data_IF_028965274156
#
_entry.id   IF_028965274156
#
_cell.length_a   1.000
_cell.length_b   1.000
_cell.length_c   1.000
_cell.angle_alpha   90.00
_cell.angle_beta   90.00
_cell.angle_gamma   90.00
#
_symmetry.space_group_name_H-M   'P 1'
#
loop_
_entity.id
_entity.type
_entity.pdbx_description
1 polymer ?
#
# COMPACT_ATOMS: atom_id res chain seq x y z
N UNK A 1 37.21 11.45 6.82
CA UNK A 1 37.59 12.95 6.39
C UNK A 1 36.83 13.43 5.46
N UNK A 2 35.62 14.14 5.51
CA UNK A 2 35.03 15.02 4.46
C UNK A 2 35.34 15.72 3.30
N UNK A 3 34.38 15.34 2.49
CA UNK A 3 34.67 16.72 1.17
C UNK A 3 33.93 15.92 -0.04
N UNK A 4 32.87 16.46 -0.69
CA UNK A 4 32.12 17.63 -1.17
C UNK A 4 30.85 17.17 -1.13
N UNK A 5 30.06 18.48 -0.74
CA UNK A 5 28.44 18.76 -1.17
C UNK A 5 28.49 19.43 -2.32
N UNK A 6 27.50 18.30 -3.35
CA UNK A 6 27.02 19.15 -4.81
C UNK A 6 25.43 18.42 -4.89
N UNK A 7 24.42 19.22 -4.78
CA UNK A 7 24.01 20.19 -4.57
C UNK A 7 22.62 20.52 -4.83
N UNK A 8 22.42 21.32 -4.16
CA UNK A 8 20.95 22.03 -4.07
C UNK A 8 19.75 21.86 -5.38
N UNK A 9 19.54 20.88 -5.85
CA UNK A 9 18.10 21.26 -6.52
C UNK A 9 17.79 19.71 -6.64
N UNK A 10 16.14 19.89 -5.53
CA UNK A 10 15.06 19.14 -6.63
C UNK A 10 13.95 19.59 -5.47
N UNK A 11 13.27 20.33 -6.86
CA UNK A 11 11.93 20.23 -6.10
C UNK A 11 11.43 18.92 -5.47
N UNK A 12 10.87 18.80 -4.11
CA UNK A 12 11.30 17.99 -3.38
C UNK A 12 10.04 16.37 -4.08
N UNK A 13 10.64 15.46 -4.05
CA UNK A 13 9.81 14.61 -5.20
C UNK A 13 8.80 14.03 -4.19
N UNK A 14 8.02 13.75 -4.82
CA UNK A 14 6.29 13.51 -4.26
C UNK A 14 6.42 12.29 -3.44
N UNK A 15 6.06 12.16 -2.10
CA UNK A 15 5.63 10.63 -1.99
C UNK A 15 5.59 9.45 -2.78
N UNK A 16 5.96 8.20 -2.63
CA UNK A 16 5.60 7.00 -3.46
C UNK A 16 4.82 6.16 -2.51
N UNK A 17 3.49 5.97 -3.30
CA UNK A 17 2.30 4.85 -2.31
C UNK A 17 2.07 3.95 -3.06
N UNK A 18 2.55 2.81 -3.03
CA UNK A 18 1.81 1.67 -3.21
C UNK A 18 0.68 1.40 -2.61
N UNK A 19 -0.49 1.12 -3.60
CA UNK A 19 -1.99 0.92 -3.08
C UNK A 19 -2.15 -0.88 -3.36
N UNK A 20 -2.77 -0.93 -1.73
CA UNK A 20 -3.34 -2.45 -1.87
C UNK A 20 -4.72 -2.63 -2.47
N UNK A 21 -5.19 -3.97 -2.53
CA UNK A 21 -6.27 -3.88 -3.32
C UNK A 21 -8.20 -3.08 -3.09
N UNK A 22 -7.84 -3.13 -1.44
CA UNK A 22 -8.93 -3.21 -0.68
C UNK A 22 -9.10 -1.22 -0.78
N UNK A 23 -7.91 -0.78 -0.86
CA UNK A 23 -8.28 1.07 -1.44
C UNK A 23 -8.70 0.82 -2.40
N UNK A 24 -8.65 0.39 -3.65
CA UNK A 24 -9.14 0.06 -4.90
C UNK A 24 -10.38 -0.47 -5.14
N UNK A 25 -11.27 -1.29 -4.35
CA UNK A 25 -11.93 -1.67 -3.71
C UNK A 25 -13.38 -0.76 -3.29
N UNK A 26 -12.89 -0.12 -2.46
CA UNK A 26 -13.63 0.76 -1.52
C UNK A 26 -13.38 2.23 -2.27
N UNK A 27 -12.73 2.21 -3.37
CA UNK A 27 -13.65 3.53 -4.29
C UNK A 27 -14.60 3.44 -5.15
N UNK A 28 -14.67 1.60 -5.57
CA UNK A 28 -15.50 1.51 -6.59
C UNK A 28 -16.20 0.93 -6.18
N UNK A 29 -16.46 0.49 -5.27
CA UNK A 29 -17.67 -0.23 -4.42
C UNK A 29 -18.93 0.77 -4.36
N UNK A 30 -20.34 0.17 -4.29
CA UNK A 30 -21.24 0.80 -4.29
C UNK A 30 -21.77 1.28 -2.81
N UNK A 31 -22.41 2.03 -2.60
CA UNK A 31 -22.80 2.51 -0.99
C UNK A 31 -23.25 1.39 -0.58
N UNK A 32 -22.17 1.16 1.07
CA UNK A 32 -22.75 0.09 1.77
C UNK A 32 -23.67 0.57 2.65
N UNK A 33 -24.44 -0.16 2.78
CA UNK A 33 -25.51 -0.13 4.22
C UNK A 33 -24.71 -0.58 5.58
N UNK A 34 -24.02 -0.85 5.57
CA UNK A 34 -22.85 -1.29 6.79
C UNK A 34 -22.21 -0.06 7.16
N UNK A 35 -22.28 0.01 8.26
CA UNK A 35 -21.85 2.07 8.83
C UNK A 35 -20.20 1.84 8.63
N UNK A 36 -19.67 1.03 9.23
CA UNK A 36 -18.26 0.78 9.07
C UNK A 36 -17.88 0.89 7.79
N UNK A 37 -18.14 -0.45 6.83
CA UNK A 37 -17.92 -0.40 5.22
C UNK A 37 -18.25 1.23 4.26
N UNK A 38 -19.21 1.68 5.02
CA UNK A 38 -19.70 3.10 4.58
C UNK A 38 -18.74 4.28 4.93
N UNK A 39 -18.24 4.49 5.62
CA UNK A 39 -17.14 4.95 6.59
C UNK A 39 -15.61 4.44 5.84
N UNK A 40 -15.15 3.75 5.65
CA UNK A 40 -14.02 3.57 5.15
C UNK A 40 -13.94 3.72 3.39
N UNK A 41 -15.29 3.53 2.43
CA UNK A 41 -15.88 4.21 1.57
C UNK A 41 -15.56 6.14 1.47
N UNK A 42 -16.00 6.51 2.65
CA UNK A 42 -16.03 7.88 2.71
C UNK A 42 -14.76 8.56 2.56
N UNK A 43 -14.08 7.94 3.60
CA UNK A 43 -12.25 8.31 3.76
C UNK A 43 -12.22 7.64 2.53
N UNK A 44 -11.97 6.92 1.70
CA UNK A 44 -10.90 6.50 0.67
C UNK A 44 -11.47 7.33 -0.32
N UNK A 45 -12.66 7.69 -0.90
CA UNK A 45 -13.09 8.83 -1.45
C UNK A 45 -12.18 10.02 -1.28
N UNK A 46 -12.48 10.54 -0.04
CA UNK A 46 -12.29 11.86 0.54
C UNK A 46 -10.38 12.11 0.19
N UNK A 47 -9.57 11.05 0.72
CA UNK A 47 -8.37 10.72 0.31
C UNK A 47 -8.27 10.82 -1.07
N UNK A 48 -8.41 10.13 -2.32
CA UNK A 48 -8.49 10.19 -3.35
C UNK A 48 -8.83 11.24 -3.76
N UNK A 49 -9.77 12.16 -3.47
CA UNK A 49 -9.72 13.35 -4.02
C UNK A 49 -9.20 14.44 -4.05
N UNK A 50 -8.80 14.70 -2.35
CA UNK A 50 -8.15 15.78 -1.88
C UNK A 50 -6.26 15.09 -1.99
N UNK A 51 -6.44 14.54 -1.94
CA UNK A 51 -5.05 14.36 -0.91
C UNK A 51 -3.81 13.10 -2.23
N UNK A 52 -4.67 12.50 -3.23
CA UNK A 52 -3.68 11.68 -3.79
C UNK A 52 -2.56 12.33 -4.87
N UNK A 53 -2.95 13.30 -5.66
CA UNK A 53 -2.14 14.11 -6.28
C UNK A 53 -0.74 14.76 -5.21
N UNK A 54 -0.72 14.69 -4.42
CA UNK A 54 0.16 15.14 -3.37
C UNK A 54 1.39 13.58 -3.53
N UNK A 55 1.33 13.00 -3.91
CA UNK A 55 1.72 11.64 -3.95
C UNK A 55 1.83 10.88 -5.67
N UNK A 56 2.85 9.93 -5.73
CA UNK A 56 2.89 8.92 -6.87
C UNK A 56 3.18 7.71 -6.85
N UNK A 57 1.58 7.26 -7.33
CA UNK A 57 0.65 6.33 -7.16
C UNK A 57 0.98 5.04 -7.72
N UNK A 58 1.48 3.42 -6.95
CA UNK A 58 1.73 2.40 -7.81
C UNK A 58 0.81 1.13 -6.98
N UNK A 59 0.42 0.31 -8.22
CA UNK A 59 0.23 -1.01 -7.75
C UNK A 59 0.72 -2.06 -8.64
N UNK A 60 0.58 -3.16 -8.26
CA UNK A 60 1.71 -4.45 -8.97
C UNK A 60 0.64 -5.90 -9.61
N UNK A 61 0.79 -6.42 -10.37
CA UNK A 61 -0.43 -7.21 -11.11
C UNK A 61 -0.91 -8.14 -10.14
N UNK A 62 -0.10 -8.27 -8.76
CA UNK A 62 -0.82 -8.91 -7.75
C UNK A 62 -2.57 -8.07 -7.40
N UNK A 63 -2.54 -6.72 -7.16
CA UNK A 63 -3.74 -5.95 -7.02
C UNK A 63 -4.32 -5.63 -8.63
N UNK A 64 -4.10 -5.85 -9.80
CA UNK A 64 -4.70 -6.43 -11.08
C UNK A 64 -5.20 -7.85 -11.38
N UNK A 65 -4.47 -8.79 -10.19
CA UNK A 65 -5.07 -9.92 -10.49
C UNK A 65 -6.64 -10.20 -9.24
N UNK A 66 -6.09 -9.78 -8.23
CA UNK A 66 -7.18 -9.91 -6.77
C UNK A 66 -8.33 -8.96 -7.57
N UNK A 67 -8.12 -7.42 -8.14
CA UNK A 67 -8.73 -6.54 -8.60
C UNK A 67 -10.23 -7.51 -9.60
N UNK A 68 -9.38 -8.28 -10.50
CA UNK A 68 -10.33 -8.87 -11.56
C UNK A 68 -10.99 -10.22 -10.56
N UNK A 69 -11.43 -10.10 -9.19
CA UNK A 69 -11.84 -11.35 -8.26
C UNK A 69 -13.64 -10.97 -8.50
N UNK A 70 -14.51 -12.26 -8.16
CA UNK A 70 -15.61 -11.93 -8.11
C UNK A 70 -16.30 -11.05 -8.80
N UNK A 71 -17.45 -9.93 -8.18
CA UNK A 71 -18.68 -10.09 -9.37
C UNK A 71 -17.75 -9.04 -10.56
N UNK A 72 -18.69 -9.80 -11.77
CA UNK A 72 -17.58 -8.98 -12.71
C UNK A 72 -18.24 -7.47 -13.36
N UNK A 73 -19.44 -6.86 -12.89
CA UNK A 73 -19.28 -5.44 -12.81
C UNK A 73 -18.39 -4.51 -11.75
N UNK A 74 -18.06 -5.15 -10.78
CA UNK A 74 -17.19 -4.65 -9.72
C UNK A 74 -15.71 -5.00 -10.15
N UNK A 75 -15.45 -6.17 -11.03
CA UNK A 75 -13.94 -6.57 -11.26
C UNK A 75 -14.08 -5.44 -12.29
N UNK A 76 -14.63 -5.06 -13.23
CA UNK A 76 -14.81 -4.27 -14.21
C UNK A 76 -14.15 -2.47 -13.93
N UNK A 77 -15.42 -2.53 -12.55
CA UNK A 77 -14.89 -0.92 -12.51
C UNK A 77 -13.47 -0.72 -11.73
N UNK A 78 -12.94 -1.54 -10.84
CA UNK A 78 -11.89 -1.58 -10.51
C UNK A 78 -10.61 -2.01 -11.07
N UNK A 79 -10.77 -2.44 -12.44
CA UNK A 79 -9.92 -2.35 -13.24
C UNK A 79 -9.18 -1.00 -13.81
N UNK A 80 -10.92 -0.66 -14.65
CA UNK A 80 -10.79 0.53 -15.05
C UNK A 80 -10.11 1.68 -14.35
N UNK A 81 -10.64 1.71 -12.84
CA UNK A 81 -9.49 2.71 -11.68
C UNK A 81 -7.77 2.50 -12.08
N UNK A 82 -7.22 1.21 -11.83
CA UNK A 82 -6.32 1.11 -12.04
C UNK A 82 -5.45 1.24 -13.41
N UNK A 83 -6.00 1.47 -14.65
CA UNK A 83 -5.43 1.33 -15.71
C UNK A 83 -4.70 2.63 -15.82
N UNK A 84 -4.85 3.72 -15.50
CA UNK A 84 -3.49 4.75 -15.49
C UNK A 84 -2.74 4.84 -14.43
N UNK A 85 -2.22 3.73 -13.43
CA UNK A 85 -1.57 3.68 -12.52
C UNK A 85 -0.26 3.12 -13.03
N UNK A 86 1.05 3.40 -12.33
CA UNK A 86 2.04 2.19 -12.98
C UNK A 86 2.33 1.54 -12.04
N UNK A 87 3.16 -0.16 -12.36
CA UNK A 87 2.63 -0.92 -12.11
C UNK A 87 3.99 -1.45 -11.72
N UNK A 88 4.40 -2.03 -10.54
CA UNK A 88 5.82 -2.24 -10.28
C UNK A 88 5.71 -3.70 -10.38
N UNK A 89 6.85 -3.91 -11.11
CA UNK A 89 7.51 -5.16 -11.62
C UNK A 89 7.91 -5.82 -10.49
N UNK A 90 7.75 -7.58 -10.11
CA UNK A 90 7.80 -8.90 -9.44
C UNK A 90 9.29 -9.35 -10.05
N UNK A 91 10.00 -9.93 -9.08
CA UNK A 91 10.89 -10.24 -9.20
C UNK A 91 11.36 -11.50 -8.31
N UNK A 92 11.88 -12.76 -8.44
CA UNK A 92 12.37 -14.49 -7.60
C UNK A 92 12.86 -13.73 -6.63
N UNK A 93 13.43 -12.85 -6.47
CA UNK A 93 14.07 -12.39 -4.97
C UNK A 93 12.52 -11.81 -4.07
N UNK A 94 11.77 -10.54 -4.81
CA UNK A 94 10.53 -10.58 -4.09
C UNK A 94 10.08 -11.84 -3.58
N UNK A 95 9.54 -12.38 -4.62
CA UNK A 95 9.05 -13.98 -4.13
C UNK A 95 9.48 -14.32 -2.96
N UNK A 96 11.00 -14.77 -2.77
CA UNK A 96 11.68 -14.92 -1.48
C UNK A 96 11.74 -14.06 -0.47
N UNK A 97 11.62 -12.94 -0.72
CA UNK A 97 11.29 -11.89 0.53
C UNK A 97 9.63 -11.96 0.94
N UNK A 98 8.56 -12.31 0.32
CA UNK A 98 7.68 -12.35 0.50
C UNK A 98 7.52 -13.71 1.33
N UNK A 99 7.86 -14.88 1.21
CA UNK A 99 8.17 -16.36 1.36
C UNK A 99 8.67 -16.13 2.84
N UNK A 100 9.81 -15.16 3.45
CA UNK A 100 10.58 -14.79 4.31
C UNK A 100 9.16 -14.13 5.24
N UNK A 101 8.74 -13.15 4.80
CA UNK A 101 7.69 -12.47 5.80
C UNK A 101 6.89 -13.47 6.46
N UNK A 102 6.12 -14.16 5.12
CA UNK A 102 4.77 -15.30 5.70
C UNK A 102 5.63 -16.34 6.58
N UNK A 103 6.71 -16.65 6.44
CA UNK A 103 7.58 -17.28 7.39
C UNK A 103 7.35 -16.80 8.98
N UNK A 104 8.19 -15.52 8.74
CA UNK A 104 8.37 -15.01 10.16
C UNK A 104 7.24 -14.36 10.78
N UNK A 105 6.21 -13.74 9.81
CA UNK A 105 4.94 -13.02 10.86
C UNK A 105 3.81 -14.24 10.99
N UNK A 106 3.30 -14.33 11.75
CA UNK A 106 2.20 -14.82 11.55
C UNK A 106 0.74 -14.79 11.21
N UNK A 107 1.04 -15.00 9.81
CA UNK A 107 0.04 -14.39 8.74
C UNK A 107 -0.94 -16.32 8.64
N UNK A 108 -1.95 -15.78 8.60
CA UNK A 108 -3.15 -16.94 8.36
C UNK A 108 -2.78 -17.57 6.63
N UNK A 109 -2.86 -18.58 6.77
CA UNK A 109 -2.18 -19.30 5.30
C UNK A 109 -3.02 -18.95 4.07
N UNK A 110 -4.55 -18.08 4.65
CA UNK A 110 -4.96 -17.16 3.09
C UNK A 110 -4.91 -15.73 2.98
N UNK A 111 -3.47 -16.11 3.88
CA UNK A 111 -2.95 -14.37 3.53
C UNK A 111 -1.65 -14.39 3.12
N UNK A 112 -1.41 -15.34 2.18
CA UNK A 112 -0.12 -15.19 1.55
C UNK A 112 0.50 -13.96 0.57
N UNK A 113 -0.99 -13.68 -0.14
CA UNK A 113 -0.90 -12.54 -1.27
C UNK A 113 -0.41 -10.85 0.09
N UNK A 114 -0.76 -11.33 1.11
CA UNK A 114 -0.57 -9.87 2.10
C UNK A 114 0.88 -9.79 2.07
N UNK A 115 1.72 -11.04 2.27
CA UNK A 115 2.93 -10.62 2.14
C UNK A 115 3.63 -10.60 0.72
N UNK A 116 3.10 -10.69 0.27
CA UNK A 116 3.68 -10.09 -1.51
C UNK A 116 3.22 -8.79 -1.07
N UNK A 117 2.29 -8.46 -0.74
CA UNK A 117 2.19 -6.55 -1.21
C UNK A 117 2.92 -5.93 -0.44
N UNK A 118 3.38 -6.52 1.48
CA UNK A 118 4.46 -5.98 1.88
C UNK A 118 5.47 -5.90 1.15
N UNK A 119 6.16 -6.94 0.44
CA UNK A 119 7.70 -7.61 -0.09
C UNK A 119 7.53 -6.58 -1.71
N UNK A 120 6.44 -6.17 -2.12
CA UNK A 120 6.51 -5.11 -3.64
C UNK A 120 6.76 -4.20 -2.46
N UNK A 121 6.18 -3.46 -1.61
CA UNK A 121 6.19 -2.05 -1.16
C UNK A 121 7.88 -2.10 -0.74
N UNK A 122 8.38 -3.00 0.41
CA UNK A 122 9.51 -2.60 0.82
C UNK A 122 10.63 -2.88 -0.11
N UNK A 123 10.35 -3.68 -1.16
CA UNK A 123 11.83 -3.67 -1.96
C UNK A 123 11.74 -2.98 -2.93
N UNK A 124 10.82 -1.76 -3.53
CA UNK A 124 10.90 -1.06 -4.38
C UNK A 124 10.97 0.23 -3.83
N UNK A 125 10.91 0.33 -2.34
CA UNK A 125 11.68 1.50 -1.68
C UNK A 125 9.97 2.66 -1.37
N UNK A 126 8.88 1.87 -1.39
CA UNK A 126 7.50 2.79 -1.37
C UNK A 126 8.06 3.40 0.22
N UNK A 127 7.69 4.62 -0.10
CA UNK A 127 7.26 5.69 1.11
C UNK A 127 5.90 5.24 1.85
N UNK A 128 5.15 4.37 1.68
CA UNK A 128 3.58 4.02 1.76
C UNK A 128 3.46 2.79 1.28
N UNK A 129 2.73 2.15 2.14
CA UNK A 129 2.03 0.93 1.66
C UNK A 129 0.29 1.38 2.39
N UNK A 130 -0.73 1.65 1.23
CA UNK A 130 -1.92 2.37 1.60
C UNK A 130 -3.04 0.98 1.49
N UNK A 131 -3.47 0.49 2.88
CA UNK A 131 -4.11 -0.16 2.72
C UNK A 131 -5.53 -0.29 3.89
N UNK A 132 -6.44 -1.28 3.73
CA UNK A 132 -7.68 -1.02 5.10
C UNK A 132 -7.70 -2.63 5.72
N UNK A 133 -6.80 -3.46 5.07
CA UNK A 133 -6.55 -4.99 5.72
C UNK A 133 -5.60 -5.05 7.12
N UNK A 134 -6.81 -4.20 8.08
CA UNK A 134 -6.19 -3.92 9.78
C UNK A 134 -5.46 -5.65 10.31
N UNK A 135 -6.14 -6.40 9.71
CA UNK A 135 -6.06 -7.55 10.36
C UNK A 135 -4.87 -8.40 9.98
N UNK A 136 -4.10 -8.24 8.78
CA UNK A 136 -3.13 -8.54 8.04
C UNK A 136 -1.79 -7.99 7.31
N UNK A 137 -2.07 -6.51 7.35
CA UNK A 137 -1.15 -5.85 6.71
C UNK A 137 -1.10 -4.46 7.85
N UNK A 138 -1.86 -3.93 8.12
CA UNK A 138 -2.23 -2.57 8.72
C UNK A 138 -1.92 -3.06 10.27
N UNK A 139 -1.51 -4.60 10.99
CA UNK A 139 -2.04 -4.60 12.04
C UNK A 139 -0.93 -4.22 12.46
N UNK A 140 -0.81 -3.52 14.11
CA UNK A 140 0.46 -2.84 14.54
C UNK A 140 1.53 -3.83 15.08
N UNK A 141 1.20 -5.40 15.24
CA UNK A 141 2.09 -6.60 15.11
C UNK A 141 3.09 -6.90 13.83
N UNK A 142 2.10 -7.15 13.02
CA UNK A 142 2.54 -7.39 11.63
C UNK A 142 3.68 -5.97 11.52
N UNK A 143 2.84 -4.53 11.20
CA UNK A 143 4.05 -3.73 11.04
C UNK A 143 5.12 -3.93 11.81
N UNK A 144 5.25 -3.62 13.48
CA UNK A 144 6.37 -3.93 14.04
C UNK A 144 7.63 -5.08 13.47
N UNK A 145 6.63 -6.36 13.13
CA UNK A 145 7.94 -7.86 12.91
C UNK A 145 8.19 -7.27 11.44
N UNK A 146 7.44 -7.13 10.72
CA UNK A 146 8.29 -6.18 9.21
C UNK A 146 9.53 -5.84 9.03
N UNK A 147 9.23 -4.71 10.06
CA UNK A 147 10.27 -3.65 10.16
C UNK A 147 11.50 -4.24 11.20
N UNK A 148 11.36 -5.04 11.82
CA UNK A 148 12.62 -5.87 12.80
C UNK A 148 12.96 -6.66 11.49
N UNK A 149 12.54 -7.38 10.53
CA UNK A 149 12.79 -8.18 9.36
C UNK A 149 13.23 -7.33 8.38
N UNK A 150 13.03 -6.34 8.04
CA UNK A 150 13.86 -5.17 7.08
C UNK A 150 14.75 -4.64 7.52
N UNK A 151 14.94 -4.68 9.07
CA UNK A 151 16.17 -3.86 9.32
C UNK A 151 16.99 -5.17 9.74
N UNK A 152 17.17 -5.93 9.46
CA UNK A 152 17.82 -7.28 9.47
C UNK A 152 18.20 -7.41 7.79
N UNK A 153 17.67 -7.43 7.15
CA UNK A 153 17.65 -7.83 5.71
C UNK A 153 18.54 -6.39 5.26
N UNK A 154 18.47 -5.14 6.09
CA UNK A 154 19.30 -3.82 5.65
C UNK A 154 18.19 -3.17 4.27
N UNK A 155 16.69 -3.71 4.48
CA UNK A 155 15.57 -3.12 3.53
C UNK A 155 15.11 -1.81 4.21
N UNK A 156 14.42 -0.47 3.88
CA UNK A 156 13.57 0.31 4.43
C UNK A 156 12.15 0.03 4.30
N UNK A 157 11.69 -0.51 5.63
CA UNK A 157 10.27 -0.60 5.79
C UNK A 157 9.69 0.84 5.16
N UNK A 158 8.26 0.23 4.43
CA UNK A 158 7.50 0.94 3.84
C UNK A 158 6.65 1.37 5.09
N UNK A 159 5.98 2.74 5.57
CA UNK A 159 4.91 3.32 6.12
C UNK A 159 3.80 2.59 5.48
N UNK A 160 3.29 1.27 6.62
CA UNK A 160 1.60 0.82 6.28
C UNK A 160 0.85 1.55 7.00
N UNK A 161 -0.24 2.16 6.25
CA UNK A 161 -1.30 3.08 7.24
C UNK A 161 -2.64 2.77 6.00
N UNK A 162 -3.87 2.94 6.36
CA UNK A 162 -4.70 3.14 6.04
C UNK A 162 -5.07 5.13 5.51
N UNK A 163 -6.06 4.80 4.63
CA UNK A 163 -6.33 6.50 4.08
C UNK A 163 -6.50 7.43 5.41
N UNK A 164 -7.53 6.83 6.37
CA UNK A 164 -7.58 7.77 7.35
C UNK A 164 -6.40 8.32 8.03
N UNK A 165 -4.99 7.52 8.24
CA UNK A 165 -3.95 7.72 8.51
C UNK A 165 -3.29 8.80 7.75
N UNK A 166 -3.00 8.42 6.23
CA UNK A 166 -2.75 9.96 5.36
C UNK A 166 -3.61 11.30 4.75
N UNK A 167 -5.02 11.16 5.32
CA UNK A 167 -5.78 12.36 4.99
C UNK A 167 -5.28 13.18 6.18
N UNK A 168 -5.45 12.31 7.18
CA UNK A 168 -4.94 13.45 8.42
C UNK A 168 -3.73 13.71 9.08
N UNK A 169 -3.09 12.82 9.07
CA UNK A 169 -1.49 12.76 9.18
C UNK A 169 -0.78 14.08 8.49
N UNK A 170 -1.04 14.95 7.57
CA UNK A 170 -0.80 16.18 7.21
C UNK A 170 -1.26 17.18 7.38
N UNK A 171 -2.42 16.96 7.93
CA UNK A 171 -3.33 18.62 8.40
C UNK A 171 -2.50 18.70 10.16
N UNK A 172 -1.70 19.84 9.86
CA UNK A 172 -1.23 20.80 10.89
C UNK A 172 -1.36 19.52 11.94
N UNK A 173 -0.10 19.42 13.15
CA UNK A 173 0.22 19.00 14.39
C UNK A 173 -0.09 21.07 14.85
N UNK A 174 -1.15 21.49 14.81
CA UNK A 174 -1.66 22.48 15.66
C UNK A 174 -2.10 22.30 16.78
#
# INVERSE_FOLDING_TARGET
>A
MALLQNAVNSKAEKPRVYLETSVVSYLTARASRDLVVAAHQQITQEWWERERTHYVLFVSDLVHVEAGQGNPDAAQRRLALLEPLAVLEESEEIRELAELYAKEIPLPRRAAADALHMALAAWHEMDYLLTWTCQHIANGFVRRRLEEIDRTAAITSPTICTPEELLYGNQNMD
#
